data_IF_780045527815
#
_entry.id   IF_780045527815
#
_cell.length_a   1.000
_cell.length_b   1.000
_cell.length_c   1.000
_cell.angle_alpha   90.00
_cell.angle_beta   90.00
_cell.angle_gamma   90.00
#
_symmetry.space_group_name_H-M   'P 1'
#
loop_
_entity.id
_entity.type
_entity.pdbx_description
1 polymer ?
#
# COMPACT_ATOMS: atom_id res chain seq x y z
N UNK A 1 0.23 -0.42 -19.92
CA UNK A 1 0.24 -0.09 -18.21
C UNK A 1 1.40 0.02 -17.59
N UNK A 2 2.07 1.04 -17.03
CA UNK A 2 3.55 1.31 -16.45
C UNK A 2 3.37 1.42 -14.71
N UNK A 3 2.19 0.71 -14.37
CA UNK A 3 2.34 0.46 -12.88
C UNK A 3 3.24 -0.38 -12.09
N UNK A 4 4.33 0.11 -11.40
CA UNK A 4 5.40 -0.23 -10.49
C UNK A 4 5.35 -0.56 -9.62
N UNK A 5 5.51 -1.73 -9.21
CA UNK A 5 5.04 -1.58 -7.36
C UNK A 5 6.38 -2.35 -6.16
N UNK A 6 6.15 -2.05 -5.35
CA UNK A 6 7.82 -2.45 -4.56
C UNK A 6 6.83 -2.71 -2.94
N UNK A 7 8.22 -3.80 -2.45
CA UNK A 7 7.37 -3.83 -0.74
C UNK A 7 8.21 -3.28 0.07
N UNK A 8 7.88 -2.76 0.87
CA UNK A 8 8.45 -2.22 2.15
C UNK A 8 8.58 -2.60 3.37
N UNK A 9 8.99 -2.58 4.54
CA UNK A 9 9.25 -3.01 5.79
C UNK A 9 7.92 -2.15 6.46
N UNK A 10 7.52 -2.69 7.49
CA UNK A 10 6.28 -1.97 7.91
C UNK A 10 6.86 -1.04 8.95
N UNK A 11 7.96 -0.56 9.39
CA UNK A 11 8.80 0.90 9.83
C UNK A 11 9.14 1.84 8.57
N UNK A 12 9.32 1.62 7.06
CA UNK A 12 9.27 2.79 6.30
C UNK A 12 8.25 3.70 6.27
N UNK A 13 8.33 4.57 6.21
CA UNK A 13 7.77 6.12 5.46
C UNK A 13 8.47 6.83 4.27
N UNK A 14 6.93 6.25 3.41
CA UNK A 14 7.17 7.31 1.48
C UNK A 14 7.34 8.89 2.25
N UNK A 15 7.63 9.72 1.85
CA UNK A 15 7.77 10.93 1.45
C UNK A 15 7.65 11.68 0.23
N UNK A 16 6.52 12.11 0.14
CA UNK A 16 6.37 12.79 -1.23
C UNK A 16 6.59 14.41 -1.12
N UNK A 17 7.42 15.35 -1.85
CA UNK A 17 7.53 16.42 -2.20
C UNK A 17 9.33 16.73 -1.53
N UNK A 18 9.93 15.81 -1.56
CA UNK A 18 11.70 15.95 -1.66
C UNK A 18 11.92 16.76 -2.90
N UNK A 19 13.09 17.55 -2.28
CA UNK A 19 13.33 18.62 -3.39
C UNK A 19 14.94 17.43 -4.45
N UNK A 20 14.66 16.51 -4.89
CA UNK A 20 15.34 15.54 -4.87
C UNK A 20 14.92 15.40 -5.95
N UNK A 21 15.77 14.63 -7.58
CA UNK A 21 15.55 13.87 -8.88
C UNK A 21 14.41 12.73 -8.54
N UNK A 22 13.37 13.16 -9.26
CA UNK A 22 11.99 12.04 -8.82
C UNK A 22 12.45 10.52 -9.43
N UNK A 23 13.44 9.68 -8.35
CA UNK A 23 13.57 8.13 -9.37
C UNK A 23 12.54 7.40 -7.95
N UNK A 24 11.82 6.03 -8.46
CA UNK A 24 10.98 5.09 -7.55
C UNK A 24 11.61 5.23 -6.80
N UNK A 25 11.12 5.05 -5.12
CA UNK A 25 12.09 4.92 -4.15
C UNK A 25 11.89 3.42 -3.87
N UNK A 26 11.78 2.45 -4.57
CA UNK A 26 10.98 1.39 -4.01
C UNK A 26 12.10 0.11 -5.32
N UNK A 27 12.55 -1.34 -4.73
CA UNK A 27 12.68 -1.69 -6.33
C UNK A 27 11.80 -3.16 -6.13
N UNK A 28 11.24 -3.33 -7.30
CA UNK A 28 10.29 -4.50 -7.76
C UNK A 28 10.78 -5.71 -7.14
N UNK A 29 11.89 -6.04 -7.22
CA UNK A 29 12.40 -7.54 -6.99
C UNK A 29 12.94 -7.47 -5.69
N UNK A 30 12.59 -6.61 -4.50
CA UNK A 30 12.95 -7.07 -3.07
C UNK A 30 11.74 -7.60 -2.48
N UNK A 31 12.35 -8.51 -1.46
CA UNK A 31 12.05 -9.70 -1.01
C UNK A 31 12.10 -9.61 0.65
N UNK A 32 11.00 -9.98 1.76
CA UNK A 32 10.82 -8.96 2.72
C UNK A 32 10.38 -10.29 3.28
N UNK A 33 11.29 -11.13 4.39
CA UNK A 33 11.24 -12.20 5.32
C UNK A 33 10.75 -11.49 6.90
N UNK A 34 9.33 -11.70 7.21
CA UNK A 34 8.93 -11.66 8.73
C UNK A 34 8.64 -12.94 9.49
N UNK A 35 9.06 -12.21 10.68
CA UNK A 35 9.18 -13.39 11.82
C UNK A 35 8.14 -13.11 12.73
N UNK A 36 7.06 -13.61 13.30
CA UNK A 36 5.98 -13.03 14.13
C UNK A 36 5.57 -14.52 14.85
N UNK A 37 5.17 -14.04 16.37
CA UNK A 37 4.47 -15.20 17.38
C UNK A 37 3.02 -15.59 17.01
N UNK A 38 2.78 -16.79 17.58
CA UNK A 38 1.38 -16.94 17.76
C UNK A 38 0.33 -16.16 18.17
N UNK A 39 -1.22 -16.05 18.05
CA UNK A 39 -1.54 -14.81 18.41
C UNK A 39 -0.65 -12.64 18.43
N UNK A 40 -0.40 -13.21 17.55
CA UNK A 40 0.52 -11.57 17.22
C UNK A 40 0.50 -11.11 15.54
N UNK A 41 1.22 -9.87 15.49
CA UNK A 41 0.70 -9.54 13.98
C UNK A 41 1.92 -9.30 13.20
N UNK A 42 1.95 -9.56 12.27
CA UNK A 42 3.18 -9.06 11.16
C UNK A 42 2.50 -7.73 10.21
N UNK A 43 3.24 -6.95 9.72
CA UNK A 43 3.06 -6.00 8.69
C UNK A 43 3.70 -5.92 7.72
N UNK A 44 3.76 -5.79 6.30
CA UNK A 44 4.49 -4.73 5.22
C UNK A 44 3.64 -4.14 4.57
N UNK A 45 4.68 -2.88 3.73
CA UNK A 45 3.67 -1.79 2.83
C UNK A 45 4.39 -2.50 1.43
N UNK A 46 2.78 -2.00 0.81
CA UNK A 46 2.65 -2.20 -0.83
C UNK A 46 3.18 -1.29 -1.13
N UNK A 47 4.15 -0.66 -2.41
CA UNK A 47 4.39 0.66 -2.42
C UNK A 47 4.41 1.00 -4.00
N UNK A 48 3.20 1.59 -4.50
CA UNK A 48 2.35 1.39 -6.19
C UNK A 48 2.74 2.78 -6.71
N UNK A 49 3.13 2.61 -7.82
CA UNK A 49 3.07 4.02 -8.58
C UNK A 49 2.88 3.68 -9.77
N UNK A 50 2.65 4.82 -10.31
CA UNK A 50 2.11 4.95 -12.14
C UNK A 50 2.49 6.26 -12.65
N UNK A 51 2.99 6.70 -13.84
CA UNK A 51 3.58 7.75 -14.52
C UNK A 51 2.02 8.74 -15.03
N UNK A 52 0.64 8.14 -15.14
CA UNK A 52 -0.54 8.34 -14.92
C UNK A 52 -1.23 8.41 -13.66
N UNK A 53 -2.72 9.15 -13.84
CA UNK A 53 -3.60 8.73 -13.04
C UNK A 53 -4.07 7.26 -12.40
N UNK A 54 -4.35 7.17 -11.43
CA UNK A 54 -4.94 5.90 -11.17
C UNK A 54 -6.26 5.92 -9.81
N UNK A 55 -6.64 4.78 -9.83
CA UNK A 55 -7.45 4.30 -8.54
C UNK A 55 -6.70 3.08 -7.73
N UNK A 56 -6.50 3.64 -6.51
CA UNK A 56 -6.29 2.31 -5.85
C UNK A 56 -6.89 1.81 -5.20
N UNK A 57 -7.37 0.34 -4.89
CA UNK A 57 -8.63 -0.41 -4.45
C UNK A 57 -7.79 -1.23 -3.42
N UNK A 58 -8.15 -1.12 -1.94
CA UNK A 58 -8.02 -2.29 -0.92
C UNK A 58 -8.47 -3.25 -0.70
N UNK A 59 -9.73 -3.71 -1.76
CA UNK A 59 -10.63 -4.51 -1.09
C UNK A 59 -10.88 -4.95 -3.05
N UNK A 60 -12.07 -5.81 -3.08
CA UNK A 60 -12.64 -6.17 -4.23
C UNK A 60 -13.57 -5.55 -4.13
N UNK A 61 -13.98 -4.77 -3.47
CA UNK A 61 -15.02 -3.67 -4.24
C UNK A 61 -15.03 -3.25 -5.43
N UNK A 62 -16.82 -3.03 -5.67
CA UNK A 62 -16.78 -1.64 -6.83
C UNK A 62 -16.68 -0.75 -6.81
N UNK A 63 -15.67 -0.08 -7.62
CA UNK A 63 -14.80 1.08 -7.51
C UNK A 63 -15.01 1.47 -9.02
N UNK A 64 -16.02 3.17 -9.07
CA UNK A 64 -16.09 3.60 -10.18
C UNK A 64 -15.67 4.87 -10.03
N UNK A 65 -14.96 5.41 -11.38
CA UNK A 65 -14.43 6.50 -11.36
C UNK A 65 -15.45 7.65 -12.29
N UNK A 66 -15.54 8.92 -11.84
CA UNK A 66 -16.41 9.87 -12.37
C UNK A 66 -16.35 10.77 -13.77
N UNK A 67 -14.84 10.26 -13.72
CA UNK A 67 -14.51 11.89 -14.76
C UNK A 67 -13.72 11.35 -16.00
N UNK A 68 -14.03 9.95 -16.31
CA UNK A 68 -13.68 9.38 -17.48
C UNK A 68 -13.38 8.01 -17.32
N UNK A 69 -12.17 7.49 -17.91
CA UNK A 69 -11.51 6.14 -18.19
C UNK A 69 -10.12 6.52 -17.20
N UNK A 70 -10.37 5.21 -16.48
CA UNK A 70 -8.42 5.63 -15.60
C UNK A 70 -8.18 4.51 -15.11
N UNK A 71 -7.29 4.36 -15.00
CA UNK A 71 -6.04 2.39 -14.78
C UNK A 71 -6.85 2.89 -13.03
N UNK A 72 -7.71 1.32 -13.13
CA UNK A 72 -8.17 0.87 -11.46
C UNK A 72 -7.09 -0.21 -11.11
N UNK A 73 -6.31 -0.27 -10.26
CA UNK A 73 -5.54 -1.07 -9.02
C UNK A 73 -5.53 -1.55 -8.31
N UNK A 74 -6.27 -3.16 -8.26
CA UNK A 74 -6.93 -3.64 -7.27
C UNK A 74 -5.95 -4.66 -6.51
N UNK A 75 -5.57 -4.49 -5.09
CA UNK A 75 -5.10 -5.27 -4.06
C UNK A 75 -5.28 -6.58 -3.71
N UNK A 76 -4.89 -7.41 -3.94
CA UNK A 76 -5.42 -8.74 -3.29
C UNK A 76 -3.99 -9.76 -3.07
N UNK A 77 -4.32 -9.56 -1.27
CA UNK A 77 -3.17 -10.75 -1.12
C UNK A 77 -3.92 -12.01 -0.54
N UNK A 78 -2.89 -13.20 -1.04
CA UNK A 78 -2.65 -14.28 -0.32
C UNK A 78 -1.95 -14.76 0.13
N UNK A 79 -2.02 -14.98 1.48
CA UNK A 79 -1.12 -15.57 2.47
C UNK A 79 -1.79 -17.37 2.61
N UNK A 80 -0.32 -17.86 1.88
CA UNK A 80 -0.97 -19.59 2.08
C UNK A 80 -0.95 -20.04 3.28
N UNK A 81 -1.83 -20.83 4.00
CA UNK A 81 -2.30 -20.93 5.05
C UNK A 81 -2.81 -20.67 6.38
N UNK A 82 -3.52 -19.26 5.56
CA UNK A 82 -4.19 -18.27 6.46
C UNK A 82 -5.51 -17.74 5.89
N UNK A 83 -6.61 -17.76 7.01
CA UNK A 83 -7.70 -17.66 6.04
C UNK A 83 -8.21 -16.08 5.43
N UNK A 84 -8.90 -15.85 4.20
CA UNK A 84 -8.69 -14.31 4.35
C UNK A 84 -9.04 -13.30 5.64
N UNK A 85 -9.78 -13.48 6.11
CA UNK A 85 -10.34 -12.81 7.76
C UNK A 85 -9.01 -12.25 8.36
N UNK A 86 -8.04 -13.22 8.14
CA UNK A 86 -6.96 -12.56 8.67
C UNK A 86 -5.84 -11.77 8.18
N UNK A 87 -6.29 -11.24 7.08
CA UNK A 87 -5.37 -10.55 6.25
C UNK A 87 -6.09 -8.91 6.13
N UNK A 88 -5.53 -8.10 6.57
CA UNK A 88 -6.26 -6.77 6.60
C UNK A 88 -5.30 -5.97 5.67
N UNK A 89 -5.88 -5.15 4.48
CA UNK A 89 -5.75 -4.28 3.52
C UNK A 89 -5.81 -2.81 3.88
N UNK A 90 -5.05 -2.10 4.25
CA UNK A 90 -5.90 -0.59 4.08
C UNK A 90 -4.70 0.45 3.42
N UNK A 91 -5.26 1.49 2.97
CA UNK A 91 -5.07 2.56 1.80
C UNK A 91 -3.98 3.37 3.51
N UNK A 92 -3.19 4.04 2.86
CA UNK A 92 -2.23 4.90 3.58
C UNK A 92 -2.54 6.46 3.38
N UNK A 93 -3.08 6.84 3.96
CA UNK A 93 -2.84 8.47 3.53
C UNK A 93 -1.16 9.26 3.78
N UNK A 94 -1.30 10.15 2.95
CA UNK A 94 -0.28 10.97 3.34
C UNK A 94 -1.14 12.42 4.06
N UNK A 95 0.39 12.64 4.80
CA UNK A 95 -0.36 13.87 5.80
C UNK A 95 1.09 14.69 5.71
N UNK A 96 0.83 16.26 5.64
CA UNK A 96 1.80 17.33 5.78
C UNK A 96 2.13 17.38 6.97
N UNK A 97 3.79 17.54 7.38
CA UNK A 97 4.32 17.37 8.06
C UNK A 97 4.69 18.86 8.44
N UNK A 98 5.31 19.51 9.57
CA UNK A 98 6.30 20.89 9.56
C UNK A 98 7.19 21.04 8.54
N UNK A 99 7.49 20.05 7.85
CA UNK A 99 8.57 20.55 7.05
C UNK A 99 8.20 20.48 5.75
N UNK A 100 6.68 20.38 5.31
CA UNK A 100 5.64 20.92 4.18
C UNK A 100 5.85 19.31 3.32
N UNK A 101 6.14 18.65 3.88
CA UNK A 101 6.37 17.29 2.85
C UNK A 101 5.25 16.36 3.81
N UNK A 102 4.64 15.46 2.70
CA UNK A 102 3.86 14.48 2.61
C UNK A 102 4.17 13.38 2.73
N UNK A 103 3.93 12.86 4.49
CA UNK A 103 4.42 11.37 4.82
C UNK A 103 3.11 11.04 4.59
N UNK A 104 3.74 9.70 4.41
CA UNK A 104 2.91 8.24 4.80
C UNK A 104 2.95 7.74 6.09
N UNK A 105 1.66 8.01 6.96
CA UNK A 105 1.26 7.84 8.24
C UNK A 105 -0.07 7.31 8.80
N UNK A 106 -1.39 7.97 8.00
CA UNK A 106 -2.50 7.37 8.22
C UNK A 106 -3.07 6.17 7.76
N UNK A 107 -3.28 5.26 8.37
CA UNK A 107 -4.33 4.12 8.02
C UNK A 107 -6.07 4.81 7.57
N UNK A 108 -6.75 4.77 6.33
CA UNK A 108 -7.36 5.34 5.96
C UNK A 108 -8.62 4.17 6.30
N UNK A 109 -9.38 4.36 6.65
CA UNK A 109 -10.65 3.78 6.36
C UNK A 109 -11.69 3.95 5.37
N UNK A 110 -11.44 4.23 3.97
CA UNK A 110 -11.85 4.17 2.49
C UNK A 110 -11.27 3.11 1.90
N UNK A 111 -11.80 2.25 0.99
CA UNK A 111 -11.82 1.30 0.35
C UNK A 111 -11.13 1.57 -1.03
N UNK A 112 -10.90 2.99 -1.47
CA UNK A 112 -10.81 3.49 -2.84
C UNK A 112 -10.17 4.69 -2.58
N UNK A 113 -8.81 5.15 -3.61
CA UNK A 113 -8.57 5.86 -3.17
C UNK A 113 -8.21 6.98 -4.61
N UNK A 114 -8.09 7.72 -5.56
CA UNK A 114 -7.60 8.58 -6.63
C UNK A 114 -6.57 8.76 -6.23
N UNK A 115 -5.48 8.76 -6.84
CA UNK A 115 -3.56 8.73 -6.80
C UNK A 115 -3.57 9.42 -8.34
N UNK A 116 -2.61 10.76 -7.65
CA UNK A 116 -2.39 11.52 -8.99
C UNK A 116 -0.95 11.05 -9.29
N UNK A 117 -0.86 11.07 -10.70
CA UNK A 117 0.16 10.88 -11.74
C UNK A 117 1.88 11.53 -10.90
N UNK A 118 2.41 10.31 -11.02
CA UNK A 118 3.90 10.80 -10.19
C UNK A 118 4.15 10.49 -8.65
N UNK A 119 2.78 9.85 -8.09
CA UNK A 119 2.56 9.96 -6.97
C UNK A 119 3.02 8.40 -6.64
N UNK A 120 3.45 8.11 -5.65
CA UNK A 120 3.48 6.58 -5.17
C UNK A 120 2.27 6.54 -4.07
N UNK A 121 1.41 5.52 -4.07
CA UNK A 121 0.46 4.95 -3.32
C UNK A 121 1.11 4.24 -1.93
N UNK A 122 1.10 4.69 -0.53
CA UNK A 122 1.04 2.86 0.21
C UNK A 122 -0.21 2.53 0.49
N UNK A 123 -0.10 1.39 0.57
CA UNK A 123 -1.03 0.14 1.27
C UNK A 123 -0.53 -0.93 2.42
N UNK A 124 -1.16 -0.57 2.96
CA UNK A 124 -0.61 -1.55 4.63
C UNK A 124 -1.35 -2.76 4.46
N UNK A 125 -0.38 -3.52 4.52
CA UNK A 125 -1.39 -5.04 4.03
C UNK A 125 -0.66 -5.85 6.32
N UNK A 126 -1.56 -6.36 6.43
CA UNK A 126 -1.40 -6.41 8.26
C UNK A 126 -1.98 -7.96 8.19
N UNK A 127 -1.42 -9.42 8.50
CA UNK A 127 -1.41 -10.29 9.08
C UNK A 127 -1.78 -10.78 9.94
N UNK A 128 -2.84 -11.39 10.92
CA UNK A 128 -3.30 -12.06 12.08
C UNK A 128 -2.43 -13.45 11.98
N UNK A 129 -1.45 -13.45 12.53
CA UNK A 129 -1.58 -15.21 13.59
C UNK A 129 -2.61 -16.00 14.49
N UNK A 130 -3.02 -16.52 14.22
CA UNK A 130 -3.75 -16.94 15.01
C UNK A 130 -3.14 -18.13 15.91
N UNK A 131 -3.60 -18.77 17.09
CA UNK A 131 -2.97 -19.54 17.62
C UNK A 131 -2.80 -21.07 17.27
N UNK A 132 -3.89 -21.11 16.98
CA UNK A 132 -3.85 -22.76 16.39
C UNK A 132 -3.21 -22.92 14.83
N UNK A 133 -2.06 -22.11 14.74
CA UNK A 133 -1.69 -21.88 13.13
C UNK A 133 -0.69 -22.60 13.27
N UNK A 134 -0.37 -23.82 11.88
CA UNK A 134 -0.32 -25.19 12.34
C UNK A 134 1.29 -24.75 11.99
#
# INVERSE_FOLDING_TARGET
>A
MGIKCGIESESYKYVHGCNNKYTIPFDENKKIALNCGKNDRAAVQLLIYSDNEMMVCASNDNCFYKRGPIDMVRVDVNVPGLDKDDVKVSLVGLVEDDDRQLKSDILLNQTFIYVEKFKVQPVWIEVYIRENVK
#
